data_IF_866105388477
#
_entry.id   IF_866105388477
#
_cell.length_a   1.000
_cell.length_b   1.000
_cell.length_c   1.000
_cell.angle_alpha   90.00
_cell.angle_beta   90.00
_cell.angle_gamma   90.00
#
_symmetry.space_group_name_H-M   'P 1'
#
loop_
_entity.id
_entity.type
_entity.pdbx_description
1 polymer ?
#
# COMPACT_ATOMS: atom_id res chain seq x y z
N UNK A 1 14.63 -60.59 20.52
CA UNK A 1 13.67 -60.71 20.80
C UNK A 1 12.75 -59.12 20.77
N UNK A 2 12.11 -59.66 19.90
CA UNK A 2 10.47 -58.87 20.34
C UNK A 2 10.81 -57.48 20.85
N UNK A 3 10.01 -56.51 20.60
CA UNK A 3 8.36 -56.99 19.51
C UNK A 3 7.88 -55.13 18.80
N UNK A 4 7.50 -55.16 18.17
CA UNK A 4 6.79 -54.60 16.65
C UNK A 4 5.90 -53.59 17.70
N UNK A 5 5.30 -52.46 17.58
CA UNK A 5 4.18 -51.61 17.38
C UNK A 5 3.74 -50.82 16.52
N UNK A 6 3.33 -51.62 15.19
CA UNK A 6 2.71 -50.69 14.36
C UNK A 6 1.48 -49.31 14.95
N UNK A 7 1.02 -48.47 14.51
CA UNK A 7 0.43 -47.76 15.07
C UNK A 7 -0.21 -46.66 13.44
N UNK A 8 -1.13 -47.64 13.02
CA UNK A 8 -1.90 -47.28 11.79
C UNK A 8 -2.62 -45.90 12.25
N UNK A 9 -2.72 -44.83 12.13
CA UNK A 9 -3.75 -44.03 11.72
C UNK A 9 -4.22 -43.00 10.79
N UNK A 10 -5.31 -43.77 10.43
CA UNK A 10 -6.42 -43.37 9.83
C UNK A 10 -6.70 -41.88 8.62
N UNK A 11 -6.71 -41.99 7.66
CA UNK A 11 -6.53 -40.88 6.45
C UNK A 11 -8.48 -40.36 6.28
N UNK A 12 -8.71 -39.40 6.81
CA UNK A 12 -10.19 -39.34 6.99
C UNK A 12 -9.92 -37.87 5.13
N UNK A 13 -10.37 -38.70 4.17
CA UNK A 13 -10.74 -37.93 2.95
C UNK A 13 -11.88 -37.16 2.82
N UNK A 14 -11.92 -35.88 3.39
CA UNK A 14 -12.97 -35.08 3.10
C UNK A 14 -13.29 -34.57 1.32
N UNK A 15 -14.34 -35.48 0.91
CA UNK A 15 -14.67 -35.32 -0.50
C UNK A 15 -15.68 -34.08 -0.35
N UNK A 16 -15.62 -33.07 -0.78
CA UNK A 16 -16.56 -31.65 -0.86
C UNK A 16 -16.54 -31.57 -2.50
N UNK A 17 -17.44 -32.54 -3.15
CA UNK A 17 -18.19 -31.84 -3.69
C UNK A 17 -18.55 -30.59 -4.31
N UNK A 18 -17.63 -29.57 -4.60
CA UNK A 18 -17.78 -28.23 -5.43
C UNK A 18 -18.55 -28.39 -6.23
N UNK A 19 -20.14 -27.64 -6.56
CA UNK A 19 -21.03 -27.45 -7.78
C UNK A 19 -19.71 -26.54 -8.33
N UNK A 20 -19.89 -26.51 -9.82
CA UNK A 20 -19.17 -25.64 -10.52
C UNK A 20 -20.41 -24.86 -10.87
N UNK A 21 -20.09 -23.25 -10.59
CA UNK A 21 -20.81 -22.11 -10.64
C UNK A 21 -20.03 -21.89 -12.07
N UNK A 22 -20.79 -21.59 -13.54
CA UNK A 22 -20.66 -21.46 -14.60
C UNK A 22 -20.97 -19.91 -14.48
N UNK A 23 -19.75 -18.83 -14.04
CA UNK A 23 -19.72 -17.82 -14.60
C UNK A 23 -18.70 -17.21 -15.45
N UNK A 24 -19.52 -16.67 -16.55
CA UNK A 24 -18.66 -15.25 -17.89
C UNK A 24 -17.60 -15.76 -18.39
N UNK A 25 -17.94 -16.31 -19.31
CA UNK A 25 -16.83 -16.36 -20.66
C UNK A 25 -16.29 -14.68 -20.71
N UNK A 26 -15.35 -14.19 -20.21
CA UNK A 26 -14.53 -13.15 -20.97
C UNK A 26 -13.25 -13.71 -21.06
N UNK A 27 -13.01 -14.12 -21.89
CA UNK A 27 -11.38 -14.64 -22.31
C UNK A 27 -10.56 -13.39 -22.51
N UNK A 28 -10.53 -12.17 -21.04
CA UNK A 28 -8.99 -11.58 -21.73
C UNK A 28 -8.25 -12.60 -21.01
N UNK A 29 -6.94 -12.22 -22.37
CA UNK A 29 -5.74 -13.26 -22.24
C UNK A 29 -4.93 -13.16 -20.94
N UNK A 30 -4.74 -13.93 -20.12
CA UNK A 30 -4.23 -14.00 -19.28
C UNK A 30 -2.66 -13.39 -19.25
N UNK A 31 -2.47 -12.21 -19.35
CA UNK A 31 -0.96 -11.92 -19.66
C UNK A 31 -0.27 -12.70 -18.38
N UNK A 32 1.05 -12.95 -19.12
CA UNK A 32 1.81 -14.01 -17.95
C UNK A 32 2.31 -12.96 -17.11
N UNK A 33 2.43 -11.38 -17.82
CA UNK A 33 3.03 -10.36 -16.50
C UNK A 33 2.00 -9.53 -16.17
N UNK A 34 1.93 -8.69 -14.84
CA UNK A 34 1.35 -8.17 -14.56
C UNK A 34 1.72 -7.03 -15.59
N UNK A 35 0.12 -6.19 -15.42
CA UNK A 35 0.14 -4.80 -15.93
C UNK A 35 1.11 -3.79 -14.72
N UNK A 36 1.39 -2.70 -16.13
CA UNK A 36 2.63 -1.84 -14.65
C UNK A 36 1.36 -1.15 -13.79
N UNK A 37 0.15 -0.69 -14.09
CA UNK A 37 -0.78 -0.02 -13.53
C UNK A 37 -1.44 -1.07 -12.31
N UNK A 38 -1.52 -2.13 -12.27
CA UNK A 38 -2.45 -2.80 -11.37
C UNK A 38 -1.56 -2.98 -10.05
N UNK A 39 -2.00 -2.83 -8.65
CA UNK A 39 -1.85 -2.90 -8.26
C UNK A 39 -1.73 -3.71 -6.83
N UNK A 40 -0.98 -3.92 -5.83
CA UNK A 40 -1.04 -5.15 -4.80
C UNK A 40 -0.84 -4.71 -3.55
N UNK A 41 -0.85 -5.82 -2.96
CA UNK A 41 -1.08 -5.79 -1.09
C UNK A 41 -2.49 -4.42 -0.34
N UNK A 42 -1.83 -4.47 0.45
CA UNK A 42 -2.54 -3.61 1.42
C UNK A 42 -2.09 -2.09 1.00
N UNK A 43 -0.99 -1.53 0.86
CA UNK A 43 -0.56 -0.51 0.15
C UNK A 43 -1.22 -0.07 -0.59
N UNK A 44 -1.50 -1.07 -1.75
CA UNK A 44 -1.57 -0.60 -3.04
C UNK A 44 -0.11 -0.33 -3.78
N UNK A 45 0.62 -0.93 -3.81
CA UNK A 45 1.94 -0.75 -4.23
C UNK A 45 1.89 -1.13 -6.11
N UNK A 46 1.60 -0.59 -7.42
CA UNK A 46 2.16 -1.30 -7.82
C UNK A 46 3.46 -1.93 -8.44
N UNK A 47 3.54 -3.15 -9.52
CA UNK A 47 4.76 -3.97 -10.01
C UNK A 47 5.82 -2.46 -10.24
N UNK A 48 6.00 -1.73 -10.88
CA UNK A 48 6.91 -0.69 -11.14
C UNK A 48 7.33 -0.12 -9.65
N UNK A 49 6.35 0.22 -8.74
CA UNK A 49 6.30 1.12 -7.67
C UNK A 49 7.01 -0.09 -6.65
N UNK A 50 6.59 -1.20 -6.79
CA UNK A 50 7.43 -2.16 -5.83
C UNK A 50 8.78 -2.28 -6.23
N UNK A 51 9.52 -2.16 -7.30
CA UNK A 51 10.99 -2.13 -7.95
C UNK A 51 11.59 -0.98 -7.49
N UNK A 52 10.95 0.11 -8.08
CA UNK A 52 11.63 1.64 -8.02
C UNK A 52 11.70 2.04 -6.11
N UNK A 53 11.10 1.51 -5.17
CA UNK A 53 11.08 1.54 -3.89
C UNK A 53 12.10 0.74 -3.09
N UNK A 54 12.26 -0.50 -3.54
CA UNK A 54 13.37 -1.36 -3.26
C UNK A 54 14.94 -0.51 -3.56
N UNK A 55 15.21 -0.15 -4.70
CA UNK A 55 16.06 0.47 -5.06
C UNK A 55 16.61 1.74 -4.64
N UNK A 56 15.41 2.44 -4.05
CA UNK A 56 15.32 3.80 -3.37
C UNK A 56 16.02 3.63 -2.07
N UNK A 57 15.55 2.34 -1.12
CA UNK A 57 15.52 2.54 -0.14
C UNK A 57 17.41 1.67 0.07
N UNK A 58 17.49 0.89 -0.84
CA UNK A 58 18.92 0.25 -1.33
C UNK A 58 20.04 1.46 -1.20
N UNK A 59 19.30 2.66 -1.72
CA UNK A 59 20.15 3.85 -2.05
C UNK A 59 20.74 4.92 -0.92
N UNK A 60 19.34 4.89 0.12
CA UNK A 60 18.51 5.55 1.27
C UNK A 60 19.62 4.48 2.20
N UNK A 61 19.89 3.73 2.73
CA UNK A 61 21.28 2.89 3.32
C UNK A 61 22.16 2.99 3.25
N UNK A 62 22.89 3.04 1.82
CA UNK A 62 24.11 3.23 1.62
C UNK A 62 24.18 4.64 1.83
N UNK A 63 23.71 5.20 1.31
CA UNK A 63 23.50 6.98 1.70
C UNK A 63 23.27 7.32 2.72
N UNK A 64 22.97 6.47 4.14
CA UNK A 64 22.21 7.04 5.78
C UNK A 64 21.60 8.16 5.34
N UNK A 65 20.46 8.48 4.76
CA UNK A 65 19.41 8.94 5.05
C UNK A 65 18.42 8.53 5.97
N UNK A 66 18.39 7.49 6.19
CA UNK A 66 17.38 6.59 7.02
C UNK A 66 18.13 5.38 7.66
N UNK A 67 17.60 5.45 9.31
CA UNK A 67 17.96 4.56 10.08
C UNK A 67 17.12 3.20 9.47
N UNK A 68 18.17 1.88 10.34
CA UNK A 68 17.68 1.06 10.01
C UNK A 68 16.21 -0.09 10.15
N UNK A 69 15.93 0.56 10.97
CA UNK A 69 14.26 0.42 11.60
C UNK A 69 13.18 0.83 10.85
N UNK A 70 13.64 1.64 10.44
CA UNK A 70 12.90 2.66 9.42
C UNK A 70 12.65 1.98 7.58
N UNK A 71 13.73 1.36 7.39
CA UNK A 71 13.96 0.88 6.26
C UNK A 71 13.95 -0.72 6.15
N UNK A 72 13.76 -1.19 6.89
CA UNK A 72 13.17 -2.55 7.21
C UNK A 72 11.41 -2.47 7.35
N UNK A 73 11.05 -1.66 8.13
CA UNK A 73 9.65 -1.15 8.24
C UNK A 73 9.11 -1.50 6.58
N UNK A 74 9.54 0.06 6.17
CA UNK A 74 9.08 0.02 4.44
C UNK A 74 9.04 -1.03 3.54
N UNK A 75 10.52 -1.89 3.77
CA UNK A 75 10.82 -3.18 2.95
C UNK A 75 9.62 -4.47 2.97
N UNK A 76 8.79 -4.36 4.84
CA UNK A 76 8.14 -5.04 4.78
C UNK A 76 6.72 -4.91 4.18
N UNK A 77 6.60 -3.57 3.96
CA UNK A 77 5.43 -2.75 2.79
C UNK A 77 5.25 -3.80 1.35
N UNK A 78 6.80 -3.58 1.61
CA UNK A 78 7.13 -4.08 -0.29
C UNK A 78 6.98 -5.31 -0.45
N UNK A 79 7.55 -6.14 0.53
CA UNK A 79 7.26 -7.59 0.23
C UNK A 79 5.93 -8.01 0.38
N UNK A 80 5.22 -7.56 1.41
CA UNK A 80 3.75 -7.58 1.15
C UNK A 80 2.70 -7.66 0.21
N UNK A 81 3.34 -6.52 -0.38
CA UNK A 81 2.97 -6.11 -2.12
C UNK A 81 4.02 -7.50 -3.01
N UNK A 82 4.90 -7.59 -3.00
CA UNK A 82 5.50 -8.38 -3.75
C UNK A 82 5.01 -9.77 -3.64
N UNK A 83 4.32 -10.61 -2.34
CA UNK A 83 3.78 -11.70 -2.06
C UNK A 83 2.20 -11.64 -2.62
N UNK A 84 1.98 -10.43 -2.90
CA UNK A 84 0.41 -10.37 -3.40
C UNK A 84 0.68 -10.70 -4.69
N UNK A 85 1.11 -9.75 -5.62
CA UNK A 85 1.85 -9.94 -6.68
C UNK A 85 1.92 -10.93 -7.12
N UNK A 86 3.06 -11.90 -6.26
CA UNK A 86 2.93 -13.18 -7.15
C UNK A 86 2.57 -14.39 -6.94
N UNK A 87 1.46 -13.88 -5.94
CA UNK A 87 0.14 -14.91 -5.93
C UNK A 87 -0.99 -14.43 -7.36
N UNK A 88 -1.01 -13.27 -7.71
CA UNK A 88 -1.96 -13.22 -8.92
C UNK A 88 -1.19 -13.44 -10.25
N UNK A 89 0.53 -13.17 -10.30
CA UNK A 89 1.20 -13.18 -11.37
C UNK A 89 2.33 -14.52 -11.12
N UNK A 90 2.17 -14.95 -10.62
CA UNK A 90 2.85 -16.35 -10.68
C UNK A 90 4.51 -16.43 -11.62
N UNK A 91 4.06 -16.23 -12.96
CA UNK A 91 4.56 -16.04 -14.28
C UNK A 91 5.76 -15.17 -14.66
N UNK A 92 5.32 -13.86 -14.08
CA UNK A 92 5.80 -12.68 -14.35
C UNK A 92 7.28 -12.65 -13.80
N UNK A 93 7.85 -12.22 -15.41
CA UNK A 93 9.26 -12.79 -15.34
C UNK A 93 9.95 -11.49 -14.74
N UNK A 94 9.50 -10.45 -13.81
CA UNK A 94 10.02 -9.32 -12.56
C UNK A 94 9.96 -9.71 -11.56
N UNK A 95 9.03 -10.93 -11.00
CA UNK A 95 8.91 -11.54 -9.94
C UNK A 95 10.63 -11.74 -8.80
N UNK A 96 11.11 -12.89 -9.69
CA UNK A 96 12.24 -13.14 -9.01
C UNK A 96 13.99 -12.35 -9.32
N UNK A 97 13.69 -11.28 -9.93
CA UNK A 97 14.99 -9.70 -9.82
C UNK A 97 14.43 -9.28 -8.80
N UNK A 98 12.70 -8.87 -8.84
CA UNK A 98 12.70 -7.80 -7.69
C UNK A 98 12.69 -8.82 -6.40
N UNK A 99 12.27 -9.91 -6.57
CA UNK A 99 12.36 -10.77 -5.12
C UNK A 99 13.77 -10.95 -4.60
N UNK A 100 14.74 -10.96 -5.09
CA UNK A 100 16.24 -11.31 -5.32
C UNK A 100 16.92 -9.86 -4.37
N UNK A 101 16.63 -8.76 -4.94
CA UNK A 101 16.85 -7.37 -4.91
C UNK A 101 16.74 -6.79 -3.13
N UNK A 102 15.10 -7.07 -3.23
CA UNK A 102 14.94 -6.99 -1.20
C UNK A 102 15.40 -8.24 -0.82
N UNK A 103 15.63 -9.33 -1.18
CA UNK A 103 16.58 -9.87 -0.10
C UNK A 103 18.10 -9.51 0.29
N UNK A 104 18.50 -8.95 -1.00
CA UNK A 104 19.80 -8.33 -0.96
C UNK A 104 19.88 -6.90 -0.18
N UNK A 105 18.65 -6.41 0.17
CA UNK A 105 18.51 -4.77 0.77
C UNK A 105 18.65 -5.44 2.04
N UNK A 106 17.92 -6.61 2.41
CA UNK A 106 17.62 -6.67 3.68
C UNK A 106 18.73 -7.62 4.18
N UNK A 107 19.67 -8.06 3.37
CA UNK A 107 21.17 -8.69 3.82
C UNK A 107 21.74 -7.47 3.97
N UNK A 108 21.68 -6.25 3.31
CA UNK A 108 22.82 -5.33 3.81
C UNK A 108 22.67 -4.31 5.10
N UNK A 109 21.15 -4.72 5.14
CA UNK A 109 21.07 -4.12 7.01
C UNK A 109 21.82 -4.87 7.64
N UNK A 110 22.79 -4.28 8.79
CA UNK A 110 24.17 -4.63 9.36
C UNK A 110 22.52 -4.92 11.12
N UNK A 111 21.40 -5.32 11.12
CA UNK A 111 20.81 -5.95 12.16
C UNK A 111 20.06 -7.16 11.97
N UNK A 112 20.30 -8.23 13.09
CA UNK A 112 19.57 -9.47 13.25
C UNK A 112 18.27 -8.99 13.07
N UNK A 113 17.11 -8.39 12.74
CA UNK A 113 16.12 -8.15 12.37
C UNK A 113 16.31 -8.38 10.85
N UNK A 114 17.18 -7.44 9.89
CA UNK A 114 17.47 -7.85 8.63
C UNK A 114 17.88 -9.09 7.87
N UNK A 115 18.87 -9.68 8.93
CA UNK A 115 19.18 -10.94 8.65
C UNK A 115 18.06 -11.83 8.24
N UNK A 116 17.15 -11.73 9.72
CA UNK A 116 15.81 -12.74 9.47
C UNK A 116 15.27 -12.82 8.19
N UNK A 117 14.54 -11.34 7.72
CA UNK A 117 13.95 -11.18 6.88
C UNK A 117 14.72 -11.71 5.54
N UNK A 118 16.07 -11.55 5.12
CA UNK A 118 17.31 -11.53 4.34
C UNK A 118 16.93 -13.01 4.10
N UNK A 119 16.89 -14.00 5.26
CA UNK A 119 16.46 -15.95 5.46
C UNK A 119 15.21 -16.02 4.56
N UNK A 120 14.71 -15.19 5.12
CA UNK A 120 13.02 -15.82 4.56
C UNK A 120 12.63 -15.39 3.17
N UNK A 121 13.16 -14.19 2.90
CA UNK A 121 13.48 -14.09 1.14
C UNK A 121 14.06 -14.64 0.38
N UNK A 122 15.00 -15.22 0.63
CA UNK A 122 15.98 -16.07 0.19
C UNK A 122 15.40 -17.57 -0.04
N UNK A 123 14.86 -17.90 1.12
CA UNK A 123 14.17 -19.13 0.83
C UNK A 123 12.71 -19.03 -0.24
N UNK A 124 12.04 -17.73 0.33
CA UNK A 124 10.86 -17.65 -0.22
C UNK A 124 11.31 -17.38 -1.83
N UNK A 125 12.02 -17.23 -2.58
CA UNK A 125 13.08 -17.37 -3.86
C UNK A 125 13.25 -18.16 -4.05
N UNK A 126 13.48 -19.31 -3.45
CA UNK A 126 14.52 -20.66 -4.27
C UNK A 126 13.42 -21.30 -3.85
N UNK A 127 11.89 -21.48 -3.24
CA UNK A 127 10.93 -22.54 -2.97
C UNK A 127 10.18 -21.98 -4.44
N UNK A 128 9.61 -20.90 -4.62
CA UNK A 128 8.50 -19.95 -5.42
C UNK A 128 8.96 -19.87 -6.89
N UNK A 129 10.35 -19.78 -6.97
CA UNK A 129 10.89 -19.15 -8.71
C UNK A 129 11.89 -20.35 -8.84
N UNK A 130 11.80 -21.64 -8.72
CA UNK A 130 12.93 -22.98 -8.45
C UNK A 130 13.97 -22.94 -9.57
N UNK A 131 13.69 -22.17 -11.23
CA UNK A 131 14.26 -22.12 -12.51
C UNK A 131 15.00 -20.97 -12.67
N UNK A 132 14.47 -20.24 -11.38
CA UNK A 132 15.47 -18.83 -12.02
C UNK A 132 16.89 -18.65 -11.61
N UNK A 133 17.62 -17.79 -11.98
CA UNK A 133 18.78 -17.71 -11.89
C UNK A 133 19.43 -17.29 -10.47
N UNK A 134 18.28 -16.34 -9.79
CA UNK A 134 17.94 -15.64 -8.72
C UNK A 134 17.27 -16.59 -7.62
N UNK A 135 16.78 -17.55 -7.79
CA UNK A 135 16.83 -18.90 -7.08
C UNK A 135 18.16 -19.85 -6.72
N UNK A 136 19.14 -19.87 -7.83
CA UNK A 136 20.08 -20.62 -7.81
C UNK A 136 20.92 -20.08 -6.70
N UNK A 137 21.46 -18.32 -6.61
CA UNK A 137 21.75 -17.61 -6.29
C UNK A 137 21.64 -17.91 -4.64
N UNK A 138 20.08 -17.82 -4.44
CA UNK A 138 19.52 -17.92 -3.38
C UNK A 138 19.64 -18.94 -2.20
N UNK A 139 20.08 -20.52 -3.05
CA UNK A 139 20.21 -21.63 -2.73
C UNK A 139 21.76 -21.41 -2.18
N UNK A 140 22.53 -21.42 -2.74
CA UNK A 140 24.23 -20.24 -2.82
C UNK A 140 24.20 -20.03 -1.28
N UNK A 141 23.82 -19.00 -0.87
CA UNK A 141 23.86 -17.78 -0.19
C UNK A 141 23.50 -18.50 0.94
N UNK A 142 22.07 -19.24 0.97
CA UNK A 142 21.79 -19.99 2.26
C UNK A 142 22.70 -21.07 2.59
N UNK A 143 23.62 -21.81 1.92
CA UNK A 143 24.82 -22.90 1.84
C UNK A 143 25.78 -22.09 2.33
N UNK A 144 26.44 -20.66 2.09
CA UNK A 144 27.21 -20.14 2.45
C UNK A 144 26.88 -19.66 3.82
N UNK A 145 25.98 -19.81 3.98
CA UNK A 145 25.57 -18.52 5.03
C UNK A 145 25.58 -17.16 4.88
N UNK A 146 25.27 -15.96 6.05
CA UNK A 146 25.46 -14.91 5.98
C UNK A 146 26.69 -14.42 6.23
N UNK A 147 27.73 -13.38 6.34
CA UNK A 147 28.76 -13.08 6.81
C UNK A 147 28.47 -12.19 8.53
N UNK A 148 28.95 -12.30 9.79
CA UNK A 148 28.69 -11.93 11.05
C UNK A 148 28.37 -10.58 11.15
N UNK A 149 27.88 -10.33 12.08
CA UNK A 149 27.35 -9.09 12.34
C UNK A 149 28.38 -8.07 12.65
N UNK A 150 28.70 -7.24 11.99
CA UNK A 150 29.53 -5.54 12.16
C UNK A 150 28.95 -4.98 13.21
N UNK A 151 29.44 -4.46 14.35
CA UNK A 151 28.72 -3.31 14.96
C UNK A 151 28.83 -2.13 14.43
N UNK A 152 27.98 -1.33 13.60
CA UNK A 152 28.10 -0.03 13.16
C UNK A 152 27.87 0.82 14.25
N UNK A 153 28.57 2.14 14.70
CA UNK A 153 28.13 2.80 14.67
C UNK A 153 26.56 3.62 15.05
N UNK A 154 25.79 4.36 15.83
CA UNK A 154 24.69 4.90 15.25
C UNK A 154 24.60 6.32 14.34
N UNK A 155 24.53 6.43 12.99
CA UNK A 155 25.32 7.36 12.13
C UNK A 155 23.58 8.31 12.41
N UNK A 156 23.56 8.97 13.14
CA UNK A 156 22.43 10.28 12.43
C UNK A 156 22.43 10.04 10.75
N UNK A 157 20.95 10.50 10.77
CA UNK A 157 20.39 10.34 9.43
C UNK A 157 20.93 11.59 8.70
N UNK A 158 22.18 11.53 7.39
CA UNK A 158 22.33 12.50 6.92
C UNK A 158 20.94 13.09 6.17
N UNK A 159 20.84 14.42 5.87
CA UNK A 159 19.34 15.25 4.89
C UNK A 159 19.42 14.50 3.30
N UNK A 160 18.13 13.54 3.42
CA UNK A 160 17.39 13.50 1.92
C UNK A 160 17.88 14.69 1.18
N UNK A 161 18.57 14.93 0.29
CA UNK A 161 18.29 16.14 -0.60
C UNK A 161 17.15 16.17 -1.78
N UNK A 162 16.54 14.88 -1.91
CA UNK A 162 15.05 14.42 -2.47
C UNK A 162 14.25 14.79 -1.37
N UNK A 163 14.08 14.77 -0.38
CA UNK A 163 12.84 15.06 0.80
C UNK A 163 12.17 16.43 0.23
N UNK A 164 11.02 16.16 0.65
CA UNK A 164 9.99 17.44 0.09
C UNK A 164 9.86 18.60 1.16
N UNK A 165 10.48 19.73 0.80
CA UNK A 165 10.89 20.80 1.61
C UNK A 165 9.78 20.91 2.54
N UNK A 166 9.19 21.09 4.17
CA UNK A 166 8.35 21.28 4.83
C UNK A 166 7.71 22.30 4.05
N UNK A 167 6.43 22.71 4.31
CA UNK A 167 5.44 23.22 3.72
C UNK A 167 5.05 24.64 5.08
N UNK A 168 5.44 25.47 5.47
CA UNK A 168 5.40 26.09 6.40
C UNK A 168 3.81 25.72 7.18
N UNK A 169 3.94 25.71 8.46
CA UNK A 169 2.27 25.39 9.08
C UNK A 169 1.85 27.51 9.01
N UNK A 170 0.66 26.96 9.07
CA UNK A 170 -0.57 28.69 8.50
C UNK A 170 -0.78 28.94 9.92
N UNK A 171 0.31 29.86 9.87
CA UNK A 171 -0.28 30.80 11.34
C UNK A 171 -1.87 30.43 11.67
N UNK A 172 -2.08 30.54 12.86
CA UNK A 172 -3.77 30.71 13.46
C UNK A 172 -3.99 32.10 12.84
N UNK A 173 -5.60 32.16 12.39
CA UNK A 173 -5.92 33.07 12.20
C UNK A 173 -6.57 34.23 13.58
N UNK A 174 -5.86 35.56 13.57
CA UNK A 174 -6.78 36.09 14.93
C UNK A 174 -8.42 35.45 15.26
N UNK A 175 -8.76 35.58 16.80
CA UNK A 175 -10.07 35.21 16.81
C UNK A 175 -10.91 36.19 16.49
N UNK A 176 -12.32 35.79 16.02
CA UNK A 176 -13.51 37.21 15.32
C UNK A 176 -13.78 37.75 16.58
N UNK A 177 -13.46 39.03 16.23
CA UNK A 177 -14.38 40.24 17.38
C UNK A 177 -15.69 40.25 17.64
N UNK A 178 -16.20 39.87 18.82
CA UNK A 178 -17.67 39.76 19.32
C UNK A 178 -18.21 41.01 18.78
N UNK A 179 -19.50 40.35 17.97
CA UNK A 179 -20.19 41.43 17.20
C UNK A 179 -21.40 41.82 18.74
N UNK A 180 -21.46 42.91 18.51
CA UNK A 180 -22.22 43.51 20.26
C UNK A 180 -23.74 43.12 19.57
N UNK A 181 -24.37 42.48 20.75
CA UNK A 181 -25.94 42.42 20.86
C UNK A 181 -26.72 43.28 20.51
N UNK A 182 -27.84 43.33 19.85
CA UNK A 182 -28.60 44.41 20.26
C UNK A 182 -30.52 44.49 20.91
N UNK A 183 -30.18 45.66 21.28
CA UNK A 183 -30.89 45.74 22.65
C UNK A 183 -32.37 45.30 22.65
N UNK A 184 -33.60 44.26 23.36
CA UNK A 184 -34.73 44.10 22.62
C UNK A 184 -35.67 45.05 22.93
N UNK A 185 -36.25 45.17 21.95
CA UNK A 185 -37.25 46.43 22.33
C UNK A 185 -38.64 45.61 22.79
N UNK A 186 -39.51 46.83 23.67
CA UNK A 186 -40.17 46.51 24.13
C UNK A 186 -41.11 46.13 23.19
N UNK A 187 -41.94 44.76 24.08
CA UNK A 187 -43.68 44.25 23.64
C UNK A 187 -44.46 44.74 24.03
N UNK A 188 -45.53 45.11 22.94
CA UNK A 188 -46.58 45.71 23.43
C UNK A 188 -47.94 44.65 24.42
N UNK A 189 -48.55 45.59 25.24
CA UNK A 189 -49.25 44.59 25.91
C UNK A 189 -50.88 44.14 25.27
N UNK A 190 -51.17 43.04 25.57
CA UNK A 190 -52.48 42.28 25.10
C UNK A 190 -53.80 43.04 25.28
N UNK A 191 -54.46 42.99 24.88
CA UNK A 191 -55.95 43.67 24.47
C UNK A 191 -56.93 42.16 25.16
N UNK A 192 -57.88 42.24 26.45
CA UNK A 192 -58.40 40.80 26.84
C UNK A 192 -60.25 41.12 25.76
N UNK A 193 -60.11 40.15 24.61
CA UNK A 193 -61.35 39.85 24.24
C UNK A 193 -61.92 38.66 24.48
N UNK A 194 -63.21 38.85 25.20
CA UNK A 194 -63.75 37.38 25.65
C UNK A 194 -64.74 36.37 24.60
N UNK A 195 -64.91 36.09 24.26
CA UNK A 195 -65.97 35.43 23.04
C UNK A 195 -65.92 34.10 22.42
N UNK A 196 -66.89 33.53 22.75
CA UNK A 196 -67.16 31.64 22.55
C UNK A 196 -67.72 31.49 21.32
N UNK A 197 -66.97 30.73 20.40
CA UNK A 197 -67.84 29.94 19.12
C UNK A 197 -67.30 28.51 19.18
N UNK A 198 -67.28 27.33 19.10
CA UNK A 198 -67.75 26.45 18.40
C UNK A 198 -67.18 25.46 17.28
N UNK A 199 -66.60 24.70 17.78
CA UNK A 199 -66.74 23.14 17.35
C UNK A 199 -65.79 23.51 15.71
N UNK A 200 -64.51 22.68 15.66
CA UNK A 200 -63.92 22.05 14.54
C UNK A 200 -62.70 20.85 15.15
N UNK A 201 -62.83 19.48 14.56
CA UNK A 201 -61.89 18.29 15.06
C UNK A 201 -61.23 18.58 13.88
N UNK A 202 -59.53 19.20 13.95
CA UNK A 202 -58.52 17.84 13.80
C UNK A 202 -58.32 18.10 12.66
N UNK A 203 -57.24 18.58 11.17
CA UNK A 203 -56.65 17.97 9.91
C UNK A 203 -55.50 17.49 10.75
N UNK A 204 -55.47 16.52 9.71
CA UNK A 204 -54.48 15.25 9.84
C UNK A 204 -52.66 15.78 9.63
N UNK A 205 -51.63 15.29 10.56
CA UNK A 205 -50.67 15.42 10.72
C UNK A 205 -49.88 14.99 9.12
N UNK A 206 -49.17 16.52 8.73
CA UNK A 206 -48.63 16.64 7.77
C UNK A 206 -47.37 15.35 7.43
N UNK A 207 -47.17 14.74 6.44
CA UNK A 207 -45.80 13.91 5.79
C UNK A 207 -44.80 14.87 5.84
N UNK A 208 -43.81 14.17 6.47
CA UNK A 208 -42.37 14.49 6.70
C UNK A 208 -42.19 14.34 5.24
N UNK A 209 -41.19 15.26 4.44
CA UNK A 209 -40.39 14.73 3.26
C UNK A 209 -39.48 13.89 3.64
N UNK A 210 -39.06 13.16 2.62
CA UNK A 210 -37.80 12.44 2.71
C UNK A 210 -36.74 13.17 2.02
N UNK A 211 -35.28 12.98 3.04
CA UNK A 211 -34.14 13.62 2.57
C UNK A 211 -34.00 13.58 1.38
N UNK A 212 -33.18 14.93 1.44
CA UNK A 212 -32.54 14.58 -0.29
C UNK A 212 -31.45 13.51 -0.66
N UNK A 213 -31.59 12.88 -1.49
CA UNK A 213 -30.32 11.91 -1.94
C UNK A 213 -29.05 12.56 -1.76
N UNK A 214 -27.79 11.83 -1.75
CA UNK A 214 -26.87 12.28 -2.03
C UNK A 214 -26.53 12.30 -3.87
N UNK A 215 -26.65 14.00 -4.39
CA UNK A 215 -25.65 13.51 -5.92
C UNK A 215 -24.65 13.44 -5.85
N UNK A 216 -24.28 12.51 -6.89
CA UNK A 216 -22.58 11.96 -7.30
C UNK A 216 -22.73 12.71 -7.75
N UNK A 217 -21.62 13.48 -7.31
CA UNK A 217 -20.30 14.61 -8.21
C UNK A 217 -19.42 13.65 -9.02
N UNK A 218 -19.74 13.56 -10.04
CA UNK A 218 -18.98 13.56 -11.10
C UNK A 218 -17.75 13.66 -11.24
N UNK A 219 -16.06 12.87 -11.46
CA UNK A 219 -14.73 13.32 -11.01
C UNK A 219 -15.13 14.19 -12.71
N UNK A 220 -13.87 15.43 -12.75
CA UNK A 220 -13.95 16.07 -14.02
C UNK A 220 -12.79 15.17 -14.90
N UNK A 221 -13.24 14.54 -16.10
CA UNK A 221 -12.56 14.04 -17.25
C UNK A 221 -11.11 14.87 -17.05
N UNK A 222 -10.04 14.41 -16.69
CA UNK A 222 -9.08 15.33 -17.26
C UNK A 222 -8.65 14.83 -18.68
N UNK A 223 -8.53 15.50 -19.67
CA UNK A 223 -8.53 15.68 -20.87
C UNK A 223 -6.78 15.66 -21.13
N UNK A 224 -5.87 14.73 -21.13
CA UNK A 224 -4.30 14.65 -21.56
C UNK A 224 -3.75 14.88 -22.36
N UNK A 225 -3.42 15.93 -22.80
CA UNK A 225 -2.60 16.64 -24.19
C UNK A 225 -1.09 15.72 -23.92
N UNK A 226 -0.98 15.39 -25.23
CA UNK A 226 0.14 14.23 -25.39
C UNK A 226 1.76 15.66 -25.32
N UNK A 227 2.42 15.27 -24.23
CA UNK A 227 3.81 16.50 -24.04
C UNK A 227 4.62 15.32 -24.90
N UNK A 228 4.95 16.58 -26.03
CA UNK A 228 6.76 16.30 -26.39
C UNK A 228 7.55 16.34 -25.88
N UNK A 229 8.24 15.11 -26.33
CA UNK A 229 9.89 15.10 -25.27
C UNK A 229 10.90 15.91 -25.62
N UNK A 230 11.26 16.31 -24.94
CA UNK A 230 12.60 17.31 -25.46
C UNK A 230 13.84 16.40 -25.89
N UNK A 231 14.48 17.04 -27.14
CA UNK A 231 15.31 16.68 -27.95
C UNK A 231 16.27 15.99 -27.07
N UNK A 232 17.14 14.92 -27.42
CA UNK A 232 18.48 14.49 -26.61
C UNK A 232 19.88 15.60 -26.93
N UNK A 233 21.01 15.66 -25.87
CA UNK A 233 22.22 16.12 -26.24
C UNK A 233 22.86 15.61 -26.99
N UNK A 234 24.12 15.82 -28.21
CA UNK A 234 24.65 14.93 -29.07
C UNK A 234 25.59 14.72 -28.29
N UNK A 235 26.64 13.46 -28.69
CA UNK A 235 27.22 12.44 -28.21
C UNK A 235 28.48 12.43 -28.65
N UNK A 236 29.76 12.64 -27.29
CA UNK A 236 31.07 13.41 -27.46
C UNK A 236 31.44 12.43 -28.26
N UNK A 237 32.97 13.25 -29.11
CA UNK A 237 33.24 12.38 -30.04
C UNK A 237 34.08 11.56 -29.06
N UNK A 238 34.62 10.66 -29.60
CA UNK A 238 36.32 9.39 -29.22
C UNK A 238 37.46 10.40 -30.01
N UNK A 239 38.09 10.74 -28.54
CA UNK A 239 40.10 11.09 -28.61
C UNK A 239 40.42 10.09 -29.13
N UNK A 240 40.77 10.35 -30.53
CA UNK A 240 42.21 9.60 -31.21
C UNK A 240 43.84 9.71 -30.15
#
# INVERSE_FOLDING_TARGET
MLLAALITGLVLAATAAAVPTRSGTGNVRATVDAPADEYFGPFKYSALSVRTKIDFLARSYNERWQDDDAIIHDAEMLETALRAWAQRYPRDHWLPPTAFHLAQLYQNLQTQSGRNHATAAYRYLAQTFPGSPQAHLARVRLQQGFPPLHAESPVSPTPNPYAPTPTPTPTPAPPPTATPTPTPTPSPTPTPARGRHRAQPTPSPTQTPPPPKPTATLPPTATQAPSVPPSAPPSPKPRL
#
